data_IF_567778830505
#
_entry.id   IF_567778830505
#
_cell.length_a   1.000
_cell.length_b   1.000
_cell.length_c   1.000
_cell.angle_alpha   90.00
_cell.angle_beta   90.00
_cell.angle_gamma   90.00
#
_symmetry.space_group_name_H-M   'P 1'
#
loop_
_entity.id
_entity.type
_entity.pdbx_description
1 polymer ?
#
# COMPACT_ATOMS: atom_id res chain seq x y z
N UNK A 1 23.83 3.41 -19.30
CA UNK A 1 22.96 2.20 -18.83
C UNK A 1 22.15 2.56 -17.90
N UNK A 2 20.61 2.95 -18.85
CA UNK A 2 19.64 3.42 -18.01
C UNK A 2 19.18 2.46 -16.85
N UNK A 3 19.26 2.03 -15.60
CA UNK A 3 18.83 1.43 -14.81
C UNK A 3 17.42 2.09 -15.09
N UNK A 4 16.71 0.92 -15.84
CA UNK A 4 14.90 0.63 -15.32
C UNK A 4 14.81 0.34 -13.84
N UNK A 5 14.84 1.37 -13.10
CA UNK A 5 14.35 1.06 -11.29
C UNK A 5 13.02 0.81 -11.84
N UNK A 6 12.89 -0.67 -10.89
CA UNK A 6 11.40 -1.31 -10.99
C UNK A 6 10.62 -0.21 -10.20
N UNK A 7 10.49 0.34 -10.86
CA UNK A 7 8.96 1.43 -10.30
C UNK A 7 8.08 0.61 -10.02
N UNK A 8 8.23 0.12 -8.62
CA UNK A 8 6.87 -0.53 -7.56
C UNK A 8 5.48 0.81 -7.33
N UNK A 9 5.03 0.04 -8.33
CA UNK A 9 3.36 1.03 -8.36
C UNK A 9 2.46 0.51 -7.35
N UNK A 10 1.16 1.32 -7.23
CA UNK A 10 0.38 1.34 -6.27
C UNK A 10 -0.76 0.18 -6.79
N UNK A 11 -0.34 -0.05 -8.34
CA UNK A 11 -1.27 -1.43 -8.99
C UNK A 11 -0.45 -3.01 -8.42
N UNK A 12 1.10 -2.04 -8.34
CA UNK A 12 1.62 -3.32 -8.13
C UNK A 12 1.43 -4.54 -6.78
N UNK A 13 1.81 -3.28 -6.05
CA UNK A 13 1.54 -3.95 -4.66
C UNK A 13 0.14 -4.15 -4.35
N UNK A 14 -0.89 -3.90 -4.62
CA UNK A 14 -2.65 -4.36 -4.67
C UNK A 14 -2.45 -5.86 -5.32
N UNK A 15 -2.08 -5.84 -6.74
CA UNK A 15 -1.94 -7.31 -7.21
C UNK A 15 -0.93 -8.12 -6.34
N UNK A 16 0.28 -8.26 -5.78
CA UNK A 16 0.60 -8.38 -4.55
C UNK A 16 0.25 -9.20 -3.63
N UNK A 17 -0.59 -8.20 -3.14
CA UNK A 17 -1.21 -8.01 -2.01
C UNK A 17 -2.44 -8.89 -2.32
N UNK A 18 -2.67 -9.54 -3.55
CA UNK A 18 -4.32 -10.02 -3.66
C UNK A 18 -5.25 -9.53 -3.58
N UNK A 19 -5.31 -8.11 -3.99
CA UNK A 19 -6.66 -6.94 -3.37
C UNK A 19 -6.65 -6.50 -4.70
N UNK A 20 -8.11 -5.98 -5.05
CA UNK A 20 -8.17 -5.80 -6.00
C UNK A 20 -7.34 -3.61 -6.02
N UNK A 21 -7.18 -3.32 -7.24
CA UNK A 21 -6.61 -2.07 -7.64
C UNK A 21 -7.26 -0.58 -6.79
N UNK A 22 -8.49 -1.17 -7.19
CA UNK A 22 -9.59 -0.08 -6.50
C UNK A 22 -9.91 -0.32 -5.57
N UNK A 23 -10.02 -1.31 -4.60
CA UNK A 23 -10.09 -1.52 -3.61
C UNK A 23 -9.08 -1.37 -2.67
N UNK A 24 -7.58 -1.65 -3.22
CA UNK A 24 -6.25 -0.17 -2.31
C UNK A 24 -6.73 1.08 -2.62
N UNK A 25 -7.38 1.47 -3.62
CA UNK A 25 -7.43 3.09 -3.96
C UNK A 25 -8.31 3.63 -3.12
N UNK A 26 -9.72 2.65 -2.96
CA UNK A 26 -10.37 3.00 -1.53
C UNK A 26 -9.94 3.25 0.10
N UNK A 27 -9.21 2.36 0.16
CA UNK A 27 -8.36 2.37 1.52
C UNK A 27 -7.63 3.83 1.64
N UNK A 28 -6.97 3.66 0.60
CA UNK A 28 -5.57 4.77 0.86
C UNK A 28 -6.94 6.06 0.84
N UNK A 29 -7.64 6.08 -0.61
CA UNK A 29 -8.54 7.47 0.26
C UNK A 29 -9.44 7.62 0.87
N UNK A 30 -9.63 7.08 2.23
CA UNK A 30 -9.81 6.55 3.42
C UNK A 30 -11.85 6.60 3.41
N UNK A 31 -12.04 5.95 1.84
CA UNK A 31 -13.48 5.66 1.73
C UNK A 31 -13.80 4.40 2.62
N UNK A 32 -12.81 3.64 2.65
CA UNK A 32 -13.04 2.45 2.87
C UNK A 32 -11.64 2.05 4.02
N UNK A 33 -12.35 1.34 5.05
CA UNK A 33 -11.17 0.86 6.27
C UNK A 33 -10.73 -0.21 5.95
N UNK A 34 -9.60 -0.51 6.40
CA UNK A 34 -8.34 -1.73 5.72
C UNK A 34 -9.10 -3.03 6.45
N UNK A 35 -9.49 -4.38 6.02
CA UNK A 35 -9.74 -5.05 6.68
C UNK A 35 -8.50 -5.75 7.45
N UNK A 36 -8.83 -6.23 8.35
CA UNK A 36 -7.46 -6.67 9.02
C UNK A 36 -6.19 -7.88 8.43
N UNK A 37 -7.18 -8.74 7.96
CA UNK A 37 -6.62 -9.64 6.80
C UNK A 37 -5.88 -9.16 5.83
N UNK A 38 -6.03 -8.22 5.22
CA UNK A 38 -6.20 -7.28 3.94
C UNK A 38 -4.72 -6.70 4.02
N UNK A 39 -4.96 -5.70 5.73
CA UNK A 39 -3.11 -5.22 6.34
C UNK A 39 -2.57 -6.30 6.48
N UNK A 40 -2.91 -7.27 7.05
CA UNK A 40 -1.53 -8.47 6.96
C UNK A 40 -1.03 -8.62 5.64
N UNK A 41 -1.83 -9.02 4.57
CA UNK A 41 -1.13 -9.01 3.48
C UNK A 41 -0.38 -7.62 2.78
N UNK A 42 -0.53 -6.61 3.12
CA UNK A 42 0.26 -5.68 2.93
C UNK A 42 1.02 -5.55 3.13
N UNK A 43 1.43 -5.51 4.77
CA UNK A 43 2.33 -5.73 5.66
C UNK A 43 3.41 -6.77 4.91
N UNK A 44 2.94 -7.97 4.53
CA UNK A 44 4.30 -9.00 4.16
C UNK A 44 4.60 -8.47 2.64
N UNK A 45 3.95 -7.47 2.27
CA UNK A 45 3.97 -6.93 0.36
C UNK A 45 4.72 -5.55 0.60
N UNK A 46 4.82 -4.80 1.28
CA UNK A 46 5.04 -2.97 1.50
C UNK A 46 6.17 -3.43 2.93
N UNK A 47 6.45 -4.15 3.44
CA UNK A 47 7.17 -4.13 5.16
C UNK A 47 6.00 -2.92 6.32
N UNK A 48 5.28 -2.12 5.36
CA UNK A 48 4.60 -1.42 6.19
C UNK A 48 3.32 -2.30 7.24
N UNK A 49 3.51 -1.41 8.71
CA UNK A 49 2.94 -2.12 10.44
C UNK A 49 1.20 -2.44 9.65
N UNK A 50 0.80 -3.78 10.00
CA UNK A 50 -1.06 -3.95 10.03
C UNK A 50 -1.41 -2.70 10.64
N UNK A 51 -0.74 -2.15 11.44
CA UNK A 51 -2.06 -1.20 12.28
C UNK A 51 -1.56 -0.08 11.89
N UNK A 52 -0.77 0.31 10.76
CA UNK A 52 -0.72 1.58 10.07
C UNK A 52 -2.04 1.65 9.01
N UNK A 53 -2.61 0.35 8.43
CA UNK A 53 -3.92 0.15 7.64
C UNK A 53 -4.81 0.11 8.45
N UNK A 54 -4.82 -0.03 9.78
CA UNK A 54 -6.65 -0.59 10.29
C UNK A 54 -6.63 0.80 10.95
N UNK A 55 -5.64 0.82 11.23
CA UNK A 55 -6.02 2.39 12.54
C UNK A 55 -5.55 3.65 12.16
N UNK A 56 -4.53 3.78 11.43
CA UNK A 56 -4.07 5.12 10.92
C UNK A 56 -4.68 5.49 10.37
N UNK A 57 -4.91 7.46 10.16
CA UNK A 57 -5.58 8.10 8.67
C UNK A 57 -4.70 7.67 7.77
N UNK A 58 -5.62 7.84 6.68
CA UNK A 58 -5.94 7.18 5.14
C UNK A 58 -4.37 8.44 4.85
N UNK A 59 -4.31 9.57 5.26
CA UNK A 59 -3.14 10.31 4.93
C UNK A 59 -1.62 9.63 5.47
N UNK A 60 -1.86 8.90 6.99
CA UNK A 60 -0.77 8.49 6.96
C UNK A 60 0.02 7.10 6.12
N UNK A 61 -1.17 6.67 5.81
CA UNK A 61 -1.01 5.35 4.83
C UNK A 61 -0.55 5.48 3.59
N UNK A 62 -1.40 7.03 2.98
CA UNK A 62 -0.62 7.74 1.78
C UNK A 62 0.93 7.73 1.50
N UNK A 63 1.22 8.49 2.89
CA UNK A 63 2.54 9.13 2.91
C UNK A 63 3.81 7.92 2.79
N UNK A 64 3.43 6.58 3.74
CA UNK A 64 4.07 5.55 4.05
C UNK A 64 4.30 4.96 2.71
N UNK A 65 2.91 4.57 1.65
CA UNK A 65 2.87 4.28 0.80
C UNK A 65 3.58 5.19 -0.66
N UNK A 66 3.55 6.47 -0.46
CA UNK A 66 4.74 7.18 -1.27
C UNK A 66 6.03 7.36 -0.80
N UNK A 67 6.29 6.80 0.47
CA UNK A 67 7.64 6.86 0.50
C UNK A 67 8.49 5.63 -0.01
N UNK A 68 7.41 4.46 0.19
CA UNK A 68 7.92 3.11 0.02
C UNK A 68 7.97 3.14 -1.84
N UNK A 69 7.55 3.66 -2.49
CA UNK A 69 7.30 4.16 -4.04
C UNK A 69 8.22 5.11 -4.29
N UNK A 70 8.65 6.20 -3.69
CA UNK A 70 9.64 7.08 -4.17
C UNK A 70 11.05 7.14 -3.08
N UNK A 71 11.00 6.55 -2.33
CA UNK A 71 12.49 5.83 -1.51
C UNK A 71 13.41 5.56 -2.47
N UNK A 72 14.76 5.94 -2.22
CA UNK A 72 15.46 5.78 -3.88
C UNK A 72 16.71 4.74 -3.73
#
# INVERSE_FOLDING_TARGET
MRTQKKKTTKKKIAIAAQIGPDFFYQIMRGKRRCPPLVAVRLEEVTGIDRSVWVWESPEEIRKNVEQLIYSK
#
